data_IF_149762071445
#
_entry.id   IF_149762071445
#
_cell.length_a   1.000
_cell.length_b   1.000
_cell.length_c   1.000
_cell.angle_alpha   90.00
_cell.angle_beta   90.00
_cell.angle_gamma   90.00
#
_symmetry.space_group_name_H-M   'P 1'
#
loop_
_entity.id
_entity.type
_entity.pdbx_description
1 polymer ?
#
# COMPACT_ATOMS: atom_id res chain seq x y z
N UNK A 1 4.21 -23.37 -10.24
CA UNK A 1 3.79 -23.77 -9.08
C UNK A 1 4.46 -22.43 -8.11
N UNK A 2 3.58 -22.04 -7.20
CA UNK A 2 4.07 -20.72 -6.49
C UNK A 2 5.31 -21.13 -5.35
N UNK A 3 6.55 -20.81 -5.04
CA UNK A 3 7.24 -21.19 -4.02
C UNK A 3 6.61 -21.39 -2.77
N UNK A 4 7.46 -21.75 -2.03
CA UNK A 4 7.10 -22.68 -0.49
C UNK A 4 8.01 -21.44 -0.12
N UNK A 5 6.98 -20.94 1.10
CA UNK A 5 8.02 -19.62 1.47
C UNK A 5 7.39 -20.02 3.48
N UNK A 6 6.63 -21.17 4.09
CA UNK A 6 6.95 -21.56 5.56
C UNK A 6 5.74 -22.67 5.04
N UNK A 7 6.37 -23.80 6.21
CA UNK A 7 5.25 -24.87 6.30
C UNK A 7 5.37 -24.88 8.14
N UNK A 8 4.02 -25.41 8.54
CA UNK A 8 4.19 -25.81 9.92
C UNK A 8 2.85 -26.40 10.09
N UNK A 9 3.39 -27.83 10.86
CA UNK A 9 1.77 -28.85 11.16
C UNK A 9 1.26 -28.87 12.82
N UNK A 10 0.08 -28.60 12.29
CA UNK A 10 -0.54 -29.13 13.99
C UNK A 10 -0.83 -29.94 13.86
N UNK A 11 -1.12 -30.95 14.95
CA UNK A 11 -2.16 -32.02 15.07
C UNK A 11 -1.79 -33.02 13.54
N UNK A 12 -3.05 -32.97 12.98
CA UNK A 12 -3.56 -33.56 11.58
C UNK A 12 -3.69 -32.09 10.36
N UNK A 13 -3.10 -31.56 10.63
CA UNK A 13 -3.27 -30.19 9.81
C UNK A 13 -2.11 -29.65 9.82
N UNK A 14 -1.59 -29.08 8.13
CA UNK A 14 -0.28 -28.35 7.99
C UNK A 14 -0.44 -27.45 7.12
N UNK A 15 -0.19 -26.32 7.45
CA UNK A 15 0.02 -24.66 7.01
C UNK A 15 0.83 -24.77 5.91
N UNK A 16 0.76 -24.34 4.71
CA UNK A 16 2.25 -24.32 4.37
C UNK A 16 1.54 -22.59 3.18
N UNK A 17 2.31 -21.65 3.36
CA UNK A 17 2.85 -20.27 2.98
C UNK A 17 2.75 -20.17 1.65
N UNK A 18 3.01 -19.25 0.33
CA UNK A 18 3.48 -19.60 -0.76
C UNK A 18 3.39 -17.96 -1.34
N UNK A 19 4.90 -18.01 -2.21
CA UNK A 19 4.00 -16.56 -3.08
C UNK A 19 2.94 -15.97 -3.71
N UNK A 20 2.50 -15.08 -3.64
CA UNK A 20 1.11 -15.39 -4.60
C UNK A 20 1.67 -14.68 -5.98
N UNK A 21 1.72 -15.40 -7.17
CA UNK A 21 1.87 -15.42 -8.91
C UNK A 21 1.32 -14.16 -9.33
N UNK A 22 0.04 -14.16 -8.93
CA UNK A 22 -1.09 -13.27 -9.54
C UNK A 22 -1.84 -12.56 -8.60
N UNK A 23 -1.07 -12.01 -8.24
CA UNK A 23 -1.74 -10.91 -7.04
C UNK A 23 -2.27 -9.29 -7.34
N UNK A 24 -3.35 -8.98 -7.06
CA UNK A 24 -4.88 -8.36 -7.03
C UNK A 24 -3.67 -6.52 -7.05
N UNK A 25 -3.51 -6.29 -8.32
CA UNK A 25 -3.11 -4.57 -7.84
C UNK A 25 -3.91 -3.83 -6.31
N UNK A 26 -3.26 -3.41 -5.60
CA UNK A 26 -4.03 -2.82 -4.23
C UNK A 26 -4.35 -0.94 -4.87
N UNK A 27 -3.71 -0.41 -6.17
CA UNK A 27 -4.46 0.57 -6.47
C UNK A 27 -5.57 0.29 -7.31
N UNK A 28 -5.89 -0.67 -7.43
CA UNK A 28 -7.44 -1.00 -8.26
C UNK A 28 -8.39 -0.94 -7.49
N UNK A 29 -8.14 -1.05 -5.77
CA UNK A 29 -8.61 -1.11 -4.40
C UNK A 29 -9.51 0.59 -4.36
N UNK A 30 -10.74 0.19 -3.31
CA UNK A 30 -11.05 1.84 -2.93
C UNK A 30 -10.69 2.44 -1.70
N UNK A 31 -9.26 2.88 -2.61
CA UNK A 31 -8.18 3.32 -2.20
C UNK A 31 -8.91 4.96 -1.64
N UNK A 32 -8.56 5.92 0.06
CA UNK A 32 -8.35 6.90 -0.01
C UNK A 32 -7.81 8.00 -0.57
N UNK A 33 -6.29 7.70 -0.56
CA UNK A 33 -5.61 8.54 -1.66
C UNK A 33 -5.54 8.42 -3.17
N UNK A 34 -5.35 9.58 -3.90
CA UNK A 34 -4.93 9.03 -5.00
C UNK A 34 -3.51 9.33 -5.29
N UNK A 35 -2.90 8.41 -5.45
CA UNK A 35 -1.05 8.54 -6.40
C UNK A 35 -1.02 9.28 -7.44
N UNK A 36 -0.35 10.16 -7.65
CA UNK A 36 -0.19 10.60 -9.13
C UNK A 36 1.76 10.19 -9.25
N UNK A 37 2.71 9.47 -9.97
CA UNK A 37 3.64 9.22 -9.98
C UNK A 37 3.30 9.17 -11.60
N UNK A 38 4.79 9.75 -11.99
CA UNK A 38 5.71 9.69 -12.74
C UNK A 38 6.93 9.20 -12.99
N UNK A 39 7.36 8.40 -14.06
CA UNK A 39 8.58 7.40 -13.98
C UNK A 39 8.82 6.81 -15.39
N UNK A 40 10.23 6.91 -15.90
CA UNK A 40 10.60 6.59 -17.05
C UNK A 40 10.43 5.11 -17.39
N UNK A 41 10.23 4.62 -16.63
CA UNK A 41 10.49 2.99 -16.71
C UNK A 41 9.26 2.32 -16.25
N UNK A 42 8.82 2.83 -15.13
CA UNK A 42 7.50 1.97 -14.22
C UNK A 42 5.97 2.60 -14.90
N UNK A 43 5.36 2.32 -14.44
CA UNK A 43 3.67 2.44 -14.17
C UNK A 43 3.71 2.64 -12.75
N UNK A 44 2.90 3.64 -12.24
CA UNK A 44 3.12 3.86 -10.80
C UNK A 44 2.29 4.45 -10.54
N UNK A 45 1.21 4.05 -9.20
CA UNK A 45 0.12 4.54 -8.43
C UNK A 45 -0.60 4.44 -9.27
N UNK A 46 -2.04 5.77 -9.85
CA UNK A 46 -3.00 5.62 -10.49
C UNK A 46 -3.23 6.67 -11.56
N UNK A 47 -3.46 6.24 -12.72
CA UNK A 47 -3.87 6.65 -13.85
C UNK A 47 -3.95 8.32 -13.89
N UNK A 48 -3.52 9.04 -14.49
CA UNK A 48 -3.16 10.11 -14.68
C UNK A 48 -2.56 11.04 -16.23
N UNK A 49 -2.83 11.89 -16.33
CA UNK A 49 -2.33 12.96 -17.66
C UNK A 49 -1.56 13.88 -16.93
N UNK A 50 -0.85 14.36 -16.03
CA UNK A 50 -0.56 15.08 -15.36
C UNK A 50 1.77 14.53 -16.39
N UNK A 51 2.05 15.98 -16.33
CA UNK A 51 3.81 15.64 -17.41
C UNK A 51 4.19 15.76 -15.94
N UNK A 52 4.47 15.09 -15.13
CA UNK A 52 4.93 15.22 -13.65
C UNK A 52 4.12 15.94 -12.70
N UNK A 53 5.62 16.18 -11.47
CA UNK A 53 4.91 16.47 -9.86
C UNK A 53 4.80 17.98 -10.45
N UNK A 54 5.04 18.82 -10.72
CA UNK A 54 4.68 20.25 -11.27
C UNK A 54 3.71 20.45 -11.60
N UNK A 55 3.43 19.55 -12.93
CA UNK A 55 2.24 19.89 -13.85
C UNK A 55 0.40 19.86 -12.70
N UNK A 56 1.10 18.48 -12.02
CA UNK A 56 -0.38 18.20 -11.00
C UNK A 56 -0.24 19.02 -10.03
N UNK A 57 0.58 19.44 -9.24
CA UNK A 57 0.78 19.97 -8.05
C UNK A 57 -0.08 21.95 -8.76
N UNK A 58 -0.08 22.69 -10.10
CA UNK A 58 -0.83 23.65 -10.43
C UNK A 58 -2.39 23.56 -10.49
N UNK A 59 -2.35 22.06 -10.84
CA UNK A 59 -4.08 22.17 -11.17
C UNK A 59 -4.76 21.57 -10.35
N UNK A 60 -4.11 21.10 -9.26
CA UNK A 60 -4.91 20.62 -7.83
C UNK A 60 -4.62 22.12 -6.87
N UNK A 61 -4.10 23.23 -7.59
CA UNK A 61 -4.12 24.72 -6.90
C UNK A 61 -4.83 25.50 -8.01
N UNK A 62 -5.40 25.34 -9.12
CA UNK A 62 -5.55 26.07 -10.16
C UNK A 62 -5.10 27.39 -10.29
N UNK A 63 -3.58 27.26 -10.63
CA UNK A 63 -2.83 28.13 -11.36
C UNK A 63 -2.36 27.83 -12.46
N UNK A 64 -2.10 29.46 -12.94
CA UNK A 64 -1.61 29.10 -14.14
C UNK A 64 -0.22 28.03 -14.52
N UNK A 65 0.65 28.10 -15.58
CA UNK A 65 1.66 27.70 -15.65
C UNK A 65 2.68 28.90 -15.24
N UNK A 66 2.91 29.81 -15.86
CA UNK A 66 3.12 30.94 -15.49
C UNK A 66 3.62 31.32 -14.04
N UNK A 67 3.30 31.07 -13.09
CA UNK A 67 3.37 31.03 -11.74
C UNK A 67 5.48 31.16 -11.43
N UNK A 68 5.80 31.70 -10.64
CA UNK A 68 7.08 32.11 -10.71
C UNK A 68 7.71 30.83 -9.05
N UNK A 69 6.64 29.59 -8.89
CA UNK A 69 6.57 29.22 -7.66
C UNK A 69 7.66 27.41 -7.74
N UNK A 70 8.72 27.46 -7.47
CA UNK A 70 9.02 25.66 -7.88
C UNK A 70 8.03 25.28 -6.86
N UNK A 71 8.46 24.01 -6.98
CA UNK A 71 7.69 22.65 -6.66
C UNK A 71 7.62 22.59 -4.92
N UNK A 72 8.42 22.91 -4.33
CA UNK A 72 8.47 22.93 -3.13
C UNK A 72 7.23 24.20 -2.48
N UNK A 73 7.32 25.41 -2.99
CA UNK A 73 6.11 26.60 -3.01
C UNK A 73 4.85 25.87 -3.44
N UNK A 74 4.67 25.31 -3.90
CA UNK A 74 3.80 24.51 -4.68
C UNK A 74 3.21 23.52 -3.93
N UNK A 75 3.60 22.80 -3.13
CA UNK A 75 3.71 21.59 -2.68
C UNK A 75 3.26 22.21 -1.32
N UNK A 76 3.65 23.18 -0.39
CA UNK A 76 3.34 24.10 0.65
C UNK A 76 2.32 24.75 0.72
N UNK A 77 1.81 25.29 0.12
CA UNK A 77 0.52 25.52 -1.09
C UNK A 77 -0.50 24.38 -0.94
N UNK A 78 -0.12 23.76 -1.62
CA UNK A 78 -1.09 22.25 -1.95
C UNK A 78 -1.69 21.86 -0.34
N UNK A 79 -0.76 21.76 0.29
CA UNK A 79 -1.11 21.58 2.02
C UNK A 79 -2.01 22.34 3.02
N UNK A 80 -2.43 23.17 2.56
CA UNK A 80 -3.53 24.18 2.83
C UNK A 80 -4.69 23.94 2.14
N UNK A 81 -5.07 22.57 1.12
CA UNK A 81 -5.98 22.62 0.47
C UNK A 81 -6.21 20.75 0.41
N UNK A 82 -5.13 20.27 0.67
CA UNK A 82 -5.29 18.85 0.48
C UNK A 82 -4.37 18.39 1.83
N UNK A 83 -4.26 16.65 2.30
CA UNK A 83 -3.62 16.74 2.64
C UNK A 83 -2.66 15.58 1.85
N UNK A 84 -1.49 16.20 1.94
CA UNK A 84 -0.31 15.27 0.95
C UNK A 84 0.90 14.97 0.96
N UNK A 85 1.34 13.67 0.42
CA UNK A 85 2.89 12.97 0.75
C UNK A 85 3.63 13.33 -0.48
N UNK A 86 4.60 14.02 -0.34
CA UNK A 86 6.25 13.11 -1.29
C UNK A 86 6.02 11.79 -1.64
N UNK A 87 5.89 10.87 -2.78
CA UNK A 87 6.43 9.50 -2.72
C UNK A 87 7.69 9.91 -2.94
N UNK A 88 8.47 8.39 -3.00
CA UNK A 88 9.86 8.54 -3.58
C UNK A 88 9.65 6.68 -3.89
N UNK A 89 10.51 6.62 -4.92
CA UNK A 89 10.80 5.24 -5.29
C UNK A 89 12.47 4.76 -5.06
N UNK A 90 12.78 3.52 -4.48
CA UNK A 90 14.37 2.82 -4.56
C UNK A 90 14.13 2.13 -5.67
N UNK A 91 14.75 1.87 -6.51
CA UNK A 91 15.29 1.04 -7.30
C UNK A 91 15.99 -0.11 -7.33
N UNK A 92 16.49 -0.63 -6.42
CA UNK A 92 17.63 -1.72 -6.40
C UNK A 92 17.80 -2.92 -6.06
N UNK A 93 17.88 -4.18 -7.34
CA UNK A 93 17.17 -5.78 -6.53
C UNK A 93 15.74 -5.61 -6.28
N UNK A 94 14.60 -4.49 -6.51
CA UNK A 94 13.45 -4.60 -6.51
C UNK A 94 13.12 -3.15 -6.06
N UNK A 95 11.71 -3.18 -6.19
CA UNK A 95 11.07 -1.65 -6.18
C UNK A 95 10.58 -1.90 -4.73
N UNK A 96 11.05 -0.33 -3.80
CA UNK A 96 10.52 0.10 -2.73
C UNK A 96 10.08 1.47 -2.71
N UNK A 97 9.18 1.89 -1.96
CA UNK A 97 8.43 3.13 -2.34
C UNK A 97 8.03 3.88 -0.67
N UNK A 98 8.10 5.01 -0.37
CA UNK A 98 7.60 5.55 0.73
C UNK A 98 7.40 7.32 0.91
N UNK A 99 7.25 7.43 1.80
CA UNK A 99 6.78 9.31 2.32
C UNK A 99 7.25 9.87 2.39
N UNK A 100 8.83 9.13 3.24
CA UNK A 100 10.16 9.96 3.48
C UNK A 100 11.09 9.97 3.30
N UNK A 101 11.54 9.29 1.61
CA UNK A 101 12.46 9.40 0.79
C UNK A 101 13.73 8.60 1.66
N UNK A 102 14.84 8.03 0.70
CA UNK A 102 15.80 7.19 0.89
C UNK A 102 17.18 7.73 1.08
N UNK A 103 17.74 6.95 1.47
CA UNK A 103 19.37 7.80 2.26
C UNK A 103 20.24 7.79 0.79
N UNK A 104 20.11 7.07 -0.20
CA UNK A 104 20.79 6.60 -1.49
C UNK A 104 20.22 7.57 -2.62
N UNK A 105 21.27 8.38 -2.89
CA UNK A 105 20.78 9.02 -3.65
C UNK A 105 20.63 8.84 -5.49
N UNK A 106 21.65 7.94 -5.85
CA UNK A 106 22.11 7.44 -7.05
C UNK A 106 21.01 6.50 -7.68
N UNK A 107 19.77 5.63 -6.45
CA UNK A 107 18.89 4.73 -6.84
C UNK A 107 17.67 4.90 -6.29
N UNK A 108 17.81 6.11 -5.67
CA UNK A 108 15.80 6.66 -5.43
C UNK A 108 15.99 8.11 -5.68
N UNK A 109 14.92 8.35 -5.35
CA UNK A 109 13.92 9.96 -6.10
C UNK A 109 12.80 10.05 -5.60
N UNK A 110 12.12 10.76 -5.67
CA UNK A 110 10.72 11.69 -5.66
C UNK A 110 10.34 11.53 -7.60
N UNK A 111 9.02 10.28 -6.98
CA UNK A 111 8.62 9.97 -8.07
C UNK A 111 6.82 10.63 -8.22
N UNK A 112 6.52 10.97 -7.37
CA UNK A 112 5.34 12.21 -7.65
C UNK A 112 4.75 12.33 -5.99
N UNK A 113 3.20 12.13 -5.88
CA UNK A 113 2.48 12.64 -4.28
C UNK A 113 1.29 11.65 -4.63
N UNK A 114 1.23 10.78 -2.81
CA UNK A 114 -0.14 10.31 -2.64
C UNK A 114 -1.13 11.60 -1.88
N UNK A 115 -2.29 11.90 -2.28
CA UNK A 115 -3.05 13.22 -1.58
C UNK A 115 -4.59 12.39 -1.55
N UNK A 116 -5.25 13.39 -0.81
CA UNK A 116 -6.22 13.53 -0.56
C UNK A 116 -7.01 14.83 0.09
N UNK A 117 -8.19 15.17 -0.68
CA UNK A 117 -8.38 16.86 -0.40
C UNK A 117 -8.91 16.80 0.81
N UNK A 118 -8.85 18.32 1.28
CA UNK A 118 -9.62 18.44 2.38
C UNK A 118 -10.94 18.35 1.63
N UNK A 119 -12.04 18.63 0.97
CA UNK A 119 -13.34 18.40 0.63
C UNK A 119 -13.43 17.09 0.79
N UNK A 120 -12.93 16.18 -0.19
CA UNK A 120 -13.27 14.91 0.05
C UNK A 120 -12.80 14.40 1.86
N UNK A 121 -12.51 14.87 2.27
CA UNK A 121 -11.92 14.37 4.46
C UNK A 121 -13.30 14.89 4.71
N UNK A 122 -13.88 15.84 4.38
CA UNK A 122 -15.47 16.41 5.33
C UNK A 122 -16.21 15.91 4.72
N UNK A 123 -16.19 15.03 3.30
CA UNK A 123 -17.18 15.03 3.15
C UNK A 123 -17.56 13.04 3.31
N UNK A 124 -16.48 12.08 3.33
CA UNK A 124 -16.24 10.95 3.98
C UNK A 124 -16.15 10.87 5.07
N UNK A 125 -15.67 11.63 5.97
CA UNK A 125 -15.65 11.58 7.70
C UNK A 125 -16.69 12.62 8.09
N UNK A 126 -17.61 12.84 7.61
CA UNK A 126 -18.88 13.93 7.65
C UNK A 126 -18.47 15.19 8.82
N UNK A 127 -17.47 15.95 8.89
CA UNK A 127 -16.77 16.73 9.63
C UNK A 127 -16.55 17.91 8.66
N UNK A 128 -17.22 18.92 9.17
CA UNK A 128 -16.88 21.05 9.00
C UNK A 128 -15.79 21.30 8.74
N UNK A 129 -14.89 20.65 10.06
CA UNK A 129 -13.23 20.96 10.18
C UNK A 129 -12.65 19.82 10.34
N UNK A 130 -11.30 19.87 9.16
CA UNK A 130 -10.60 18.95 9.20
C UNK A 130 -9.50 19.19 10.65
N UNK A 131 -9.42 18.37 11.91
CA UNK A 131 -8.39 18.99 12.76
C UNK A 131 -6.92 18.27 12.69
N UNK A 132 -5.79 18.73 13.20
CA UNK A 132 -4.76 18.35 13.12
C UNK A 132 -4.27 17.21 13.18
N UNK A 133 -4.94 16.96 14.61
CA UNK A 133 -5.64 15.09 15.27
C UNK A 133 -5.70 14.63 13.77
N UNK A 134 -6.98 14.98 13.18
CA UNK A 134 -7.56 14.00 11.88
C UNK A 134 -6.19 14.12 10.71
N UNK A 135 -5.68 15.29 10.27
CA UNK A 135 -4.72 15.24 9.33
C UNK A 135 -3.53 14.26 9.75
N UNK A 136 -3.13 14.18 10.69
CA UNK A 136 -2.04 13.33 10.89
C UNK A 136 -2.70 11.69 10.89
N UNK A 137 -3.71 11.66 11.39
CA UNK A 137 -4.18 9.99 11.10
C UNK A 137 -4.56 9.94 9.45
N UNK A 138 -4.83 11.04 8.79
CA UNK A 138 -5.21 10.57 7.42
C UNK A 138 -3.57 10.21 6.77
N UNK A 139 -2.51 11.24 7.28
CA UNK A 139 -1.25 11.11 6.77
C UNK A 139 -0.91 9.90 6.75
N UNK A 140 -0.65 9.06 8.29
CA UNK A 140 -0.14 7.98 8.16
C UNK A 140 -1.19 6.85 7.43
N UNK A 141 -2.58 7.08 7.13
CA UNK A 141 -3.48 6.44 6.44
C UNK A 141 -2.66 6.20 4.89
N UNK A 142 -2.28 7.41 4.41
CA UNK A 142 -1.93 7.65 3.04
C UNK A 142 -0.29 6.92 3.09
N UNK A 143 0.48 6.92 4.40
CA UNK A 143 1.73 6.23 4.27
C UNK A 143 1.71 5.35 4.08
N UNK A 144 0.80 4.89 4.55
CA UNK A 144 0.36 2.98 4.71
C UNK A 144 -0.27 2.53 3.27
N UNK A 145 -0.97 3.39 2.60
CA UNK A 145 -1.18 2.50 1.16
C UNK A 145 0.16 2.59 0.55
N UNK A 146 0.79 3.95 0.47
CA UNK A 146 2.06 3.98 -0.27
C UNK A 146 3.47 2.72 0.37
N UNK A 147 2.92 2.17 1.46
CA UNK A 147 3.37 0.85 2.03
C UNK A 147 2.91 -0.65 1.34
N UNK A 148 1.90 -0.73 1.65
CA UNK A 148 1.35 -1.57 1.09
C UNK A 148 1.39 -1.78 -0.44
N UNK A 149 1.30 -0.73 -1.54
CA UNK A 149 1.55 -0.42 -2.59
C UNK A 149 3.34 -1.36 -2.96
N UNK A 150 3.83 -0.75 -2.06
CA UNK A 150 5.38 -0.88 -1.92
C UNK A 150 5.63 -2.58 -1.78
N UNK A 151 5.23 -2.66 -0.98
CA UNK A 151 5.24 -4.54 -0.72
C UNK A 151 4.30 -5.19 -1.80
N UNK A 152 3.43 -4.52 -2.43
CA UNK A 152 3.07 -5.06 -3.56
C UNK A 152 4.15 -4.86 -5.15
N UNK A 153 4.78 -3.91 -4.76
CA UNK A 153 5.92 -4.14 -6.06
C UNK A 153 6.99 -4.29 -5.82
N UNK A 154 7.38 -5.07 -4.35
CA UNK A 154 8.10 -5.94 -4.21
C UNK A 154 8.20 -7.75 -4.28
N UNK A 155 6.93 -7.71 -4.15
CA UNK A 155 6.60 -9.40 -4.36
C UNK A 155 6.20 -10.08 -3.33
N UNK A 156 5.89 -8.88 -2.08
CA UNK A 156 5.73 -9.28 -0.38
C UNK A 156 3.99 -9.53 -0.72
N UNK A 157 3.64 -10.45 -1.62
CA UNK A 157 2.29 -10.99 -1.56
C UNK A 157 2.12 -12.47 -1.49
N UNK A 158 1.30 -13.14 -0.70
CA UNK A 158 1.14 -14.07 -0.23
C UNK A 158 -0.39 -14.50 0.11
N UNK A 159 -0.37 -16.32 -0.47
CA UNK A 159 -1.97 -17.00 0.05
C UNK A 159 -1.18 -18.09 0.79
N UNK A 160 -2.13 -18.62 2.14
CA UNK A 160 -2.00 -19.80 2.61
C UNK A 160 -2.72 -20.98 2.07
N UNK A 161 -1.93 -22.32 1.83
CA UNK A 161 -3.09 -23.48 1.85
C UNK A 161 -2.55 -24.26 2.82
N UNK A 162 -3.89 -24.90 3.58
CA UNK A 162 -4.28 -26.15 4.90
C UNK A 162 -4.51 -27.19 3.99
N UNK A 163 -3.68 -28.19 4.93
CA UNK A 163 -3.78 -29.46 4.63
C UNK A 163 -4.22 -30.46 5.43
N UNK A 164 -4.99 -31.66 5.69
CA UNK A 164 -5.10 -32.44 6.40
C UNK A 164 -5.20 -33.95 5.79
N UNK A 165 -4.23 -34.63 6.54
CA UNK A 165 -4.47 -35.99 5.69
C UNK A 165 -3.77 -36.04 4.53
N UNK A 166 -3.67 -34.99 4.01
CA UNK A 166 -2.65 -34.43 2.80
C UNK A 166 -3.68 -33.91 1.95
N UNK A 167 -4.97 -33.55 2.15
CA UNK A 167 -6.15 -33.04 1.61
C UNK A 167 -6.02 -31.61 1.40
N UNK A 168 -6.12 -30.81 0.67
CA UNK A 168 -6.32 -28.99 0.59
C UNK A 168 -7.81 -29.70 1.40
N UNK A 169 -8.06 -28.58 2.61
CA UNK A 169 -9.31 -28.58 2.94
C UNK A 169 -9.47 -26.97 2.96
N UNK A 170 -8.69 -25.84 3.68
CA UNK A 170 -8.90 -24.27 3.06
C UNK A 170 -7.70 -23.84 2.58
N UNK A 171 -7.91 -22.32 1.55
CA UNK A 171 -6.86 -21.71 0.69
C UNK A 171 -7.44 -20.07 0.49
N UNK A 172 -6.37 -19.46 0.65
CA UNK A 172 -6.66 -17.91 0.42
C UNK A 172 -5.28 -16.94 0.18
N UNK A 173 -5.86 -15.96 -0.47
CA UNK A 173 -4.85 -15.61 -1.52
C UNK A 173 -4.71 -14.03 -1.88
N UNK A 174 -3.46 -13.28 -2.12
CA UNK A 174 -3.90 -12.38 -2.09
C UNK A 174 -3.60 -11.20 -0.63
N UNK A 175 -2.71 -12.11 0.42
CA UNK A 175 -1.69 -11.21 1.47
C UNK A 175 -1.04 -10.55 1.06
N UNK A 176 -1.04 -9.12 1.41
CA UNK A 176 0.40 -8.35 0.92
C UNK A 176 0.61 -7.81 2.03
N UNK A 177 2.17 -7.87 1.79
CA UNK A 177 3.05 -7.05 3.17
C UNK A 177 3.75 -8.29 3.98
N UNK A 178 3.93 -8.37 4.92
CA UNK A 178 4.34 -9.29 6.13
C UNK A 178 3.60 -11.13 5.90
N UNK A 179 4.26 -11.74 5.84
CA UNK A 179 3.42 -12.98 5.47
C UNK A 179 3.01 -13.66 7.19
N UNK A 180 4.14 -13.69 8.15
CA UNK A 180 3.70 -13.52 9.26
C UNK A 180 2.49 -13.01 10.18
N UNK A 181 2.49 -11.52 9.79
CA UNK A 181 1.79 -10.65 10.02
C UNK A 181 0.03 -10.77 10.04
N UNK A 182 0.01 -11.11 8.90
CA UNK A 182 -1.68 -11.42 8.30
C UNK A 182 -1.77 -12.74 7.70
N UNK A 183 -1.20 -12.94 6.41
CA UNK A 183 -1.04 -14.63 6.25
C UNK A 183 -1.17 -15.86 7.02
N UNK A 184 -0.18 -15.90 7.89
CA UNK A 184 -0.33 -17.60 8.89
C UNK A 184 -1.05 -16.95 9.44
N UNK A 185 -1.36 -16.03 10.25
CA UNK A 185 -2.10 -15.60 11.43
C UNK A 185 -3.29 -16.25 11.28
N UNK A 186 -4.00 -15.49 9.39
CA UNK A 186 -5.36 -16.02 9.12
C UNK A 186 -5.20 -17.41 9.13
N UNK A 187 -4.60 -18.28 8.67
CA UNK A 187 -4.27 -19.57 8.23
C UNK A 187 -4.23 -20.32 9.53
N UNK A 188 -3.83 -19.42 10.58
CA UNK A 188 -4.00 -20.46 11.99
C UNK A 188 -5.64 -20.26 12.80
N UNK A 189 -5.85 -19.03 12.74
CA UNK A 189 -7.45 -18.91 12.75
C UNK A 189 -8.45 -19.94 12.20
N UNK A 190 -7.99 -20.12 11.19
CA UNK A 190 -8.74 -21.25 9.90
C UNK A 190 -8.60 -22.53 10.59
N UNK A 191 -7.13 -22.94 11.27
CA UNK A 191 -7.51 -24.56 11.71
C UNK A 191 -8.27 -24.83 12.67
N UNK A 192 -9.23 -25.54 12.41
CA UNK A 192 -10.20 -26.24 13.32
C UNK A 192 -9.26 -26.64 14.63
N UNK A 193 -9.60 -25.89 15.69
CA UNK A 193 -9.00 -26.03 17.38
C UNK A 193 -9.86 -27.76 17.47
N UNK A 194 -8.32 -28.66 17.24
CA UNK A 194 -8.73 -30.00 17.85
C UNK A 194 -9.51 -29.84 19.19
N UNK A 195 -10.75 -30.06 18.84
CA UNK A 195 -12.11 -30.04 20.28
C UNK A 195 -10.70 -31.11 21.13
N UNK A 196 -10.67 -31.14 22.50
CA UNK A 196 -10.04 -32.16 23.12
C UNK A 196 -11.42 -32.52 23.32
N UNK A 197 -11.65 -33.86 22.94
CA UNK A 197 -12.38 -34.47 23.38
C UNK A 197 -12.52 -34.84 24.73
N UNK A 198 -13.23 -34.16 25.61
CA UNK A 198 -13.30 -34.19 27.00
C UNK A 198 -14.09 -35.65 27.14
N UNK A 199 -13.57 -36.35 27.09
CA UNK A 199 -14.08 -37.93 27.13
C UNK A 199 -14.11 -37.78 29.13
N UNK A 200 -15.51 -38.32 29.08
CA UNK A 200 -15.94 -38.30 30.31
C UNK A 200 -16.47 -37.79 31.46
#
# INVERSE_FOLDING_TARGET
MSELVHEETNGKATIKIYYDTDPENPRSWDNLGTMICGHPRYNLGDDHSFDGGRAFLLDLLKLDEDVPYDVDALFTRAQKQAIILPVYLYDHSGLAMNTSGFSCPWDSGQVGFIYVTLEEVRNEYKVQRVTQKLRQCISEFLSNEVKTYSDYLSGNVYGYVIEEDGVETESCWGFIGDYDDHCLKEARNCVPLCKAHSDH
#
